data_IF_460926071381
#
_entry.id   IF_460926071381
#
_cell.length_a   1.000
_cell.length_b   1.000
_cell.length_c   1.000
_cell.angle_alpha   90.00
_cell.angle_beta   90.00
_cell.angle_gamma   90.00
#
_symmetry.space_group_name_H-M   'P 1'
#
loop_
_entity.id
_entity.type
_entity.pdbx_description
1 polymer ?
#
# COMPACT_ATOMS: atom_id res chain seq x y z
N UNK A 1 -16.45 45.03 -31.80
CA UNK A 1 -17.25 43.47 -31.30
C UNK A 1 -16.35 42.17 -31.70
N UNK A 2 -16.09 42.12 -32.92
CA UNK A 2 -14.63 40.94 -32.81
C UNK A 2 -13.75 41.24 -31.84
N UNK A 3 -13.05 41.93 -31.42
CA UNK A 3 -12.29 41.57 -31.25
C UNK A 3 -12.62 41.07 -29.33
N UNK A 4 -13.54 41.65 -29.11
CA UNK A 4 -14.63 41.57 -28.02
C UNK A 4 -14.83 39.70 -27.63
N UNK A 5 -15.48 39.23 -28.84
CA UNK A 5 -15.34 37.70 -29.01
C UNK A 5 -14.31 37.14 -28.81
N UNK A 6 -12.87 37.35 -29.60
CA UNK A 6 -12.10 36.58 -29.47
C UNK A 6 -11.38 36.77 -28.11
N UNK A 7 -11.39 37.53 -27.76
CA UNK A 7 -11.12 37.27 -25.94
C UNK A 7 -11.74 36.88 -24.83
N UNK A 8 -13.33 37.00 -24.92
CA UNK A 8 -14.00 36.01 -24.34
C UNK A 8 -13.74 34.27 -24.79
N UNK A 9 -14.07 33.98 -26.03
CA UNK A 9 -13.58 32.63 -26.31
C UNK A 9 -11.90 31.82 -26.13
N UNK A 10 -11.06 33.10 -25.76
CA UNK A 10 -9.84 32.58 -25.50
C UNK A 10 -9.52 32.37 -23.20
N UNK A 11 -10.37 33.75 -23.28
CA UNK A 11 -10.28 33.37 -21.68
C UNK A 11 -12.06 32.09 -21.40
N UNK A 12 -12.44 32.10 -21.85
CA UNK A 12 -13.02 30.72 -21.53
C UNK A 12 -12.68 29.13 -21.83
N UNK A 13 -11.56 29.03 -23.25
CA UNK A 13 -10.96 28.02 -23.36
C UNK A 13 -9.64 27.72 -22.06
N UNK A 14 -9.64 29.28 -22.05
CA UNK A 14 -8.16 29.04 -21.05
C UNK A 14 -9.17 28.68 -19.45
N UNK A 15 -10.38 28.82 -18.99
CA UNK A 15 -10.97 28.51 -17.91
C UNK A 15 -11.62 27.08 -18.10
N UNK A 16 -11.93 26.66 -19.16
CA UNK A 16 -11.90 24.93 -19.41
C UNK A 16 -11.06 24.10 -19.41
N UNK A 17 -9.91 24.70 -19.78
CA UNK A 17 -8.39 23.68 -19.72
C UNK A 17 -8.19 23.71 -17.91
N UNK A 18 -7.89 24.64 -17.31
CA UNK A 18 -7.84 25.16 -16.32
C UNK A 18 -8.68 24.01 -15.07
N UNK A 19 -10.07 23.85 -15.40
CA UNK A 19 -10.85 23.17 -14.92
C UNK A 19 -10.59 21.73 -15.05
N UNK A 20 -10.50 21.55 -16.58
CA UNK A 20 -10.10 19.50 -16.79
C UNK A 20 -8.73 19.63 -16.63
N UNK A 21 -7.56 20.08 -15.91
CA UNK A 21 -6.54 20.33 -15.53
C UNK A 21 -6.86 19.69 -14.00
N UNK A 22 -7.41 20.40 -13.68
CA UNK A 22 -7.38 20.39 -12.11
C UNK A 22 -8.66 18.54 -11.55
N UNK A 23 -9.22 18.37 -12.49
CA UNK A 23 -9.82 17.31 -12.46
C UNK A 23 -9.37 16.26 -12.86
N UNK A 24 -7.88 16.01 -13.49
CA UNK A 24 -7.26 15.15 -14.08
C UNK A 24 -6.52 15.17 -12.82
N UNK A 25 -5.98 15.89 -12.45
CA UNK A 25 -4.87 15.87 -11.45
C UNK A 25 -5.70 15.29 -9.92
N UNK A 26 -6.59 16.10 -9.52
CA UNK A 26 -7.66 15.22 -8.59
C UNK A 26 -7.49 13.79 -8.87
N UNK A 27 -8.16 13.50 -10.23
CA UNK A 27 -8.20 11.72 -10.40
C UNK A 27 -6.84 11.00 -10.06
N UNK A 28 -5.97 11.85 -10.55
CA UNK A 28 -4.92 11.02 -10.47
C UNK A 28 -4.09 10.96 -8.69
N UNK A 29 -4.45 11.90 -7.78
CA UNK A 29 -3.88 12.42 -6.32
C UNK A 29 -5.16 11.06 -5.66
N UNK A 30 -6.39 10.75 -6.04
CA UNK A 30 -6.86 9.93 -5.97
C UNK A 30 -6.75 8.52 -5.99
N UNK A 31 -5.81 7.86 -7.46
CA UNK A 31 -5.96 6.89 -7.99
C UNK A 31 -4.27 6.41 -7.28
N UNK A 32 -3.56 7.68 -6.63
CA UNK A 32 -2.22 7.45 -6.40
C UNK A 32 -2.56 6.94 -4.85
N UNK A 33 -3.40 7.57 -3.80
CA UNK A 33 -3.64 7.17 -2.55
C UNK A 33 -4.42 5.93 -2.66
N UNK A 34 -5.23 5.60 -3.36
CA UNK A 34 -6.16 4.39 -3.47
C UNK A 34 -4.60 3.15 -3.92
N UNK A 35 -4.10 3.02 -4.28
CA UNK A 35 -2.92 2.68 -4.63
C UNK A 35 -2.05 2.25 -3.54
N UNK A 36 -1.35 3.54 -3.25
CA UNK A 36 -0.77 3.17 -2.00
C UNK A 36 -1.17 2.59 -0.60
N UNK A 37 -2.52 2.82 -0.21
CA UNK A 37 -3.29 1.89 0.33
C UNK A 37 -3.55 0.31 0.17
N UNK A 38 -3.96 -0.18 -1.28
CA UNK A 38 -4.13 -0.99 -1.88
C UNK A 38 -2.56 -1.89 -1.29
N UNK A 39 -1.10 -1.52 -1.60
CA UNK A 39 0.50 -2.02 -1.43
C UNK A 39 0.43 -2.12 -0.32
N UNK A 40 -0.26 -1.47 0.96
CA UNK A 40 0.26 -1.24 2.26
C UNK A 40 -0.38 -2.59 2.43
N UNK A 41 -1.90 -2.60 2.57
CA UNK A 41 -2.58 -3.78 2.31
C UNK A 41 -1.57 -5.21 2.04
N UNK A 42 -1.41 -5.18 1.27
CA UNK A 42 -0.86 -6.05 0.52
C UNK A 42 0.60 -6.51 0.95
N UNK A 43 1.65 -5.94 1.51
CA UNK A 43 2.17 -5.78 2.08
C UNK A 43 1.98 -6.48 3.64
N UNK A 44 1.20 -5.95 3.80
CA UNK A 44 0.72 -6.38 5.51
C UNK A 44 0.42 -7.82 5.65
N UNK A 45 -0.60 -8.19 4.63
CA UNK A 45 -1.05 -9.45 4.23
C UNK A 45 0.02 -10.37 4.13
N UNK A 46 1.44 -10.39 2.93
CA UNK A 46 2.82 -10.64 2.92
C UNK A 46 3.51 -10.89 3.90
N UNK A 47 3.32 -9.66 4.63
CA UNK A 47 4.39 -9.71 5.87
C UNK A 47 4.04 -10.71 6.90
N UNK A 48 2.57 -10.85 6.88
CA UNK A 48 1.93 -11.77 8.28
C UNK A 48 2.12 -13.49 7.75
N UNK A 49 1.90 -13.35 6.63
CA UNK A 49 2.35 -14.80 5.78
C UNK A 49 3.96 -15.15 6.26
N UNK A 50 4.29 -14.57 5.59
CA UNK A 50 5.78 -14.76 6.15
C UNK A 50 6.18 -15.18 7.60
N UNK A 51 5.46 -14.13 8.49
CA UNK A 51 5.49 -14.24 9.63
C UNK A 51 5.45 -15.81 10.32
N UNK A 52 3.80 -16.59 9.77
CA UNK A 52 3.48 -17.80 9.90
C UNK A 52 4.30 -18.82 9.67
N UNK A 53 5.28 -18.67 8.42
CA UNK A 53 6.12 -19.61 7.76
C UNK A 53 7.35 -19.50 8.76
N UNK A 54 7.92 -18.69 9.35
CA UNK A 54 8.96 -18.22 10.39
C UNK A 54 8.99 -19.11 11.37
N UNK A 55 7.08 -19.07 12.01
CA UNK A 55 6.82 -19.68 13.74
C UNK A 55 7.04 -21.00 13.23
N UNK A 56 6.52 -21.76 12.30
CA UNK A 56 6.49 -23.07 11.51
C UNK A 56 7.61 -23.32 11.55
N UNK A 57 8.54 -23.04 10.54
CA UNK A 57 9.90 -23.42 10.46
C UNK A 57 10.46 -23.51 11.64
N UNK A 58 10.71 -22.24 12.37
CA UNK A 58 11.40 -22.37 13.85
C UNK A 58 10.77 -23.16 15.00
N UNK A 59 9.00 -23.98 14.51
CA UNK A 59 9.03 -25.21 15.35
C UNK A 59 9.44 -26.20 15.07
N UNK A 60 9.89 -26.64 13.86
CA UNK A 60 10.08 -27.58 12.98
C UNK A 60 11.64 -27.59 13.48
N UNK A 61 12.16 -26.62 12.84
CA UNK A 61 13.99 -27.00 13.78
C UNK A 61 14.20 -27.60 15.29
N UNK A 62 13.20 -27.04 16.13
CA UNK A 62 13.49 -27.06 17.70
C UNK A 62 12.92 -28.14 17.78
N UNK A 63 11.76 -29.08 17.09
CA UNK A 63 11.59 -30.39 17.57
C UNK A 63 12.35 -30.94 17.14
N UNK A 64 13.33 -31.06 16.06
CA UNK A 64 14.42 -31.42 15.09
C UNK A 64 15.38 -31.87 16.17
N UNK A 65 15.97 -30.70 16.92
CA UNK A 65 17.24 -30.29 17.50
C UNK A 65 17.12 -31.19 18.91
N UNK A 66 15.76 -30.95 19.64
CA UNK A 66 15.34 -31.37 21.24
C UNK A 66 14.89 -32.20 20.82
N UNK A 67 14.39 -33.12 20.46
CA UNK A 67 13.59 -34.68 20.01
C UNK A 67 12.12 -34.50 20.95
N UNK A 68 11.98 -33.48 21.17
CA UNK A 68 10.52 -33.01 21.49
C UNK A 68 9.60 -31.71 21.27
N UNK A 69 8.40 -31.40 21.47
CA UNK A 69 7.12 -30.68 21.05
C UNK A 69 7.74 -29.65 21.99
N UNK A 70 8.10 -28.50 21.04
CA UNK A 70 8.15 -27.08 21.61
C UNK A 70 6.70 -26.42 22.05
N UNK A 71 6.28 -25.45 22.44
CA UNK A 71 5.03 -24.63 22.77
C UNK A 71 4.71 -23.82 21.38
N UNK A 72 4.08 -24.04 20.48
CA UNK A 72 3.49 -22.71 20.08
C UNK A 72 3.89 -21.61 19.86
N UNK A 73 2.92 -21.26 21.55
CA UNK A 73 3.19 -19.55 21.79
C UNK A 73 4.71 -18.93 22.11
N UNK A 74 5.47 -20.04 22.98
CA UNK A 74 7.12 -19.76 22.68
C UNK A 74 7.80 -19.66 21.77
N UNK A 75 6.84 -20.02 20.26
CA UNK A 75 8.00 -20.28 19.60
C UNK A 75 7.25 -18.94 18.77
N UNK A 76 6.37 -18.81 18.68
CA UNK A 76 5.33 -17.23 18.48
C UNK A 76 6.29 -15.84 19.28
N UNK A 77 6.85 -15.90 20.15
CA UNK A 77 6.80 -15.03 21.04
C UNK A 77 8.41 -14.43 20.71
N UNK A 78 9.26 -16.18 20.68
CA UNK A 78 10.78 -15.93 20.01
C UNK A 78 10.57 -15.21 18.54
N UNK A 79 10.13 -15.49 17.54
CA UNK A 79 10.14 -15.05 16.09
C UNK A 79 9.17 -13.51 16.38
N UNK A 80 8.66 -13.02 17.52
CA UNK A 80 7.86 -12.29 17.41
C UNK A 80 9.10 -10.57 18.32
N UNK A 81 9.68 -11.57 18.45
CA UNK A 81 10.83 -10.79 19.68
C UNK A 81 12.48 -9.86 18.87
N UNK A 82 12.38 -11.22 17.73
CA UNK A 82 13.54 -10.62 16.59
C UNK A 82 13.45 -9.74 15.15
N UNK A 83 11.11 -10.22 15.34
CA UNK A 83 11.20 -9.32 13.96
C UNK A 83 10.54 -7.92 14.22
N UNK A 84 11.85 -7.28 13.56
CA UNK A 84 12.28 -5.67 13.58
C UNK A 84 10.74 -5.02 12.80
#
# INVERSE_FOLDING_TARGET
KANAIGQQANDAAKAEAEAARKKVEAALDQKLGEAEARISTIKANAMKEVGTIAEDTALAIVEALVGGKASKAEIAAAVKSVAR
#
